data_IF_831909156539
#
_entry.id   IF_831909156539
#
_cell.length_a   1.000
_cell.length_b   1.000
_cell.length_c   1.000
_cell.angle_alpha   90.00
_cell.angle_beta   90.00
_cell.angle_gamma   90.00
#
_symmetry.space_group_name_H-M   'P 1'
#
loop_
_entity.id
_entity.type
_entity.pdbx_description
1 polymer ?
#
# COMPACT_ATOMS: atom_id res chain seq x y z
N UNK A 1 -13.62 -0.22 12.96
CA UNK A 1 -12.80 -0.12 12.17
C UNK A 1 -12.93 1.37 11.47
N UNK A 2 -11.56 1.70 11.30
CA UNK A 2 -11.35 2.85 10.88
C UNK A 2 -10.84 2.63 9.34
N UNK A 3 -11.62 3.58 8.05
CA UNK A 3 -10.70 2.64 6.84
C UNK A 3 -9.74 4.35 6.20
N UNK A 4 -9.72 5.02 6.92
CA UNK A 4 -8.60 5.61 6.70
C UNK A 4 -7.07 5.41 6.64
N UNK A 5 -6.50 3.82 6.78
CA UNK A 5 -5.06 3.51 6.87
C UNK A 5 -5.17 2.29 6.54
N UNK A 6 -4.39 1.68 5.98
CA UNK A 6 -3.76 0.49 5.87
C UNK A 6 -2.54 0.65 6.55
N UNK A 7 -1.90 -0.20 7.43
CA UNK A 7 -0.96 -0.51 8.05
C UNK A 7 -0.08 -1.86 7.89
N UNK A 8 0.85 -1.82 7.44
CA UNK A 8 1.65 -2.86 7.08
C UNK A 8 3.49 -3.27 8.05
N UNK A 9 3.54 -4.30 8.20
CA UNK A 9 4.52 -4.66 9.27
C UNK A 9 5.64 -5.10 8.15
N UNK A 10 6.58 -4.82 7.95
CA UNK A 10 7.93 -4.94 6.90
C UNK A 10 9.37 -5.67 7.81
N UNK A 11 9.19 -5.70 8.76
CA UNK A 11 10.69 -6.28 9.36
C UNK A 11 11.41 -4.75 9.93
N UNK A 12 10.48 -3.93 9.72
CA UNK A 12 11.55 -2.37 9.74
C UNK A 12 11.17 -2.03 11.18
N UNK A 13 12.04 -0.67 11.84
CA UNK A 13 11.74 -0.36 13.00
C UNK A 13 10.49 0.06 13.44
N UNK A 14 9.80 0.68 12.25
CA UNK A 14 8.19 1.37 12.17
C UNK A 14 7.49 0.50 11.18
N UNK A 15 5.80 0.12 11.80
CA UNK A 15 5.23 0.13 10.92
C UNK A 15 4.81 0.92 10.10
N UNK A 16 4.39 0.61 8.81
CA UNK A 16 4.36 1.39 7.21
C UNK A 16 2.82 1.63 7.39
N UNK A 17 2.52 3.00 7.49
CA UNK A 17 0.95 3.64 7.63
C UNK A 17 0.98 4.24 5.78
N UNK A 18 0.15 3.40 4.99
CA UNK A 18 -0.41 3.60 3.65
C UNK A 18 -2.37 4.82 3.83
N UNK A 19 -2.20 5.83 3.85
CA UNK A 19 -3.38 6.72 3.69
C UNK A 19 -4.50 6.64 2.77
N UNK A 20 -5.94 5.95 3.08
CA UNK A 20 -6.94 5.23 2.35
C UNK A 20 -7.75 6.84 2.17
N UNK A 21 -7.53 7.65 2.07
CA UNK A 21 -8.34 9.45 2.69
C UNK A 21 -9.50 9.31 1.79
N UNK A 22 -9.13 9.07 0.13
CA UNK A 22 -9.95 8.65 -0.93
C UNK A 22 -10.54 7.44 -1.65
N UNK A 23 -12.37 7.57 -1.35
CA UNK A 23 -12.40 6.43 -1.10
C UNK A 23 -12.67 5.75 -2.53
N UNK A 24 -11.94 6.16 -3.81
CA UNK A 24 -12.17 5.39 -5.04
C UNK A 24 -10.61 5.22 -5.69
N UNK A 25 -9.88 5.81 -4.45
CA UNK A 25 -8.33 5.26 -5.13
C UNK A 25 -7.92 3.85 -4.28
N UNK A 26 -6.92 3.22 -5.06
CA UNK A 26 -6.94 1.60 -4.64
C UNK A 26 -7.78 0.93 -5.14
N UNK A 27 -8.32 1.16 -6.49
CA UNK A 27 -8.91 -0.08 -7.08
C UNK A 27 -8.11 -0.69 -7.57
N UNK A 28 -8.64 -1.90 -8.32
CA UNK A 28 -8.15 -2.92 -9.47
C UNK A 28 -7.24 -2.13 -10.65
N UNK A 29 -8.09 -0.93 -11.17
CA UNK A 29 -7.53 -0.11 -12.44
C UNK A 29 -6.66 0.75 -11.78
N UNK A 30 -6.38 0.95 -10.21
CA UNK A 30 -5.23 1.71 -10.17
C UNK A 30 -3.74 1.05 -9.74
N UNK A 31 -4.51 0.34 -8.77
CA UNK A 31 -2.78 -0.65 -8.44
C UNK A 31 -3.20 -2.49 -9.15
N UNK A 32 -3.41 -2.78 -9.70
CA UNK A 32 -3.77 -4.30 -9.94
C UNK A 32 -2.62 -4.58 -10.84
N UNK A 33 -1.66 -3.98 -12.00
CA UNK A 33 -0.45 -4.32 -11.99
C UNK A 33 0.60 -3.73 -11.34
N UNK A 34 0.02 -3.12 -10.05
CA UNK A 34 2.01 -2.69 -9.63
C UNK A 34 1.38 -4.18 -8.76
N UNK A 35 0.15 -4.66 -7.68
CA UNK A 35 0.08 -5.65 -7.05
C UNK A 35 1.07 -7.41 -7.78
N UNK A 36 0.22 -7.40 -9.04
CA UNK A 36 0.84 -8.03 -10.02
C UNK A 36 2.37 -8.40 -10.16
N UNK A 37 3.23 -7.40 -10.21
CA UNK A 37 4.24 -7.12 -10.54
C UNK A 37 5.50 -6.85 -9.20
N UNK A 38 4.65 -6.39 -8.44
CA UNK A 38 5.99 -6.22 -7.01
C UNK A 38 5.76 -8.16 -6.42
N UNK A 39 7.16 -8.20 -5.88
CA UNK A 39 7.68 -9.55 -5.53
C UNK A 39 7.37 -10.03 -4.50
N UNK A 40 7.46 -8.23 -3.35
CA UNK A 40 7.17 -8.19 -2.32
C UNK A 40 6.74 -6.91 -1.61
N UNK A 41 5.89 -7.11 -0.37
CA UNK A 41 5.50 -5.79 0.36
C UNK A 41 6.40 -4.22 0.49
N UNK A 42 7.58 -4.85 0.85
CA UNK A 42 9.13 -3.41 0.56
C UNK A 42 8.81 -3.18 -0.41
N UNK A 43 8.63 -3.68 -1.90
CA UNK A 43 8.55 -3.45 -2.82
C UNK A 43 7.30 -2.33 -3.83
N UNK A 44 6.18 -2.98 -2.98
CA UNK A 44 5.08 -2.13 -2.93
C UNK A 44 5.10 -1.06 -2.60
N UNK A 45 5.76 -1.11 -1.43
CA UNK A 45 5.35 0.36 -0.36
C UNK A 45 6.49 1.23 -1.02
N UNK A 46 7.75 1.43 -1.19
CA UNK A 46 8.62 2.00 -2.26
C UNK A 46 7.95 2.16 -3.40
N UNK A 47 7.52 1.70 -4.24
CA UNK A 47 6.56 2.31 -5.21
C UNK A 47 5.32 2.63 -5.61
N UNK A 48 4.84 2.85 -4.24
CA UNK A 48 3.58 3.49 -4.35
C UNK A 48 3.80 4.73 -3.47
N UNK A 49 5.16 4.81 -2.91
CA UNK A 49 6.00 6.05 -2.47
C UNK A 49 6.69 7.12 -3.07
N UNK A 50 7.15 6.81 -4.57
CA UNK A 50 7.47 6.68 -5.44
C UNK A 50 6.22 8.61 -6.14
#
# INVERSE_FOLDING_TARGET
ANWDSMVFDVGGEALRRVPMMEPSRGTQQHVGTLLETCGSVEELLERLSA
#
